data_IF_292401884583
#
_entry.id   IF_292401884583
#
_cell.length_a   1.000
_cell.length_b   1.000
_cell.length_c   1.000
_cell.angle_alpha   90.00
_cell.angle_beta   90.00
_cell.angle_gamma   90.00
#
_symmetry.space_group_name_H-M   'P 1'
#
loop_
_entity.id
_entity.type
_entity.pdbx_description
1 polymer ?
#
# COMPACT_ATOMS: atom_id res chain seq x y z
N UNK A 1 28.09 -5.20 5.99
CA UNK A 1 26.70 -5.57 4.77
C UNK A 1 25.54 -5.34 6.21
N UNK A 2 25.72 -5.37 7.84
CA UNK A 2 24.74 -5.99 8.07
C UNK A 2 23.52 -4.63 8.66
N UNK A 3 24.53 -2.75 8.41
CA UNK A 3 23.84 -1.86 8.62
C UNK A 3 22.87 -1.71 7.39
N UNK A 4 22.85 -2.24 6.31
CA UNK A 4 21.84 -1.67 4.93
C UNK A 4 20.25 -2.00 5.68
N UNK A 5 20.20 -3.12 6.36
CA UNK A 5 19.10 -4.11 7.37
C UNK A 5 18.04 -3.04 8.03
N UNK A 6 19.30 -2.09 8.50
CA UNK A 6 18.89 -1.74 9.87
C UNK A 6 19.43 -0.22 10.19
N UNK A 7 19.47 0.54 8.32
CA UNK A 7 19.85 1.74 8.28
C UNK A 7 18.93 2.42 9.02
N UNK A 8 19.52 3.52 9.83
CA UNK A 8 18.38 4.15 10.75
C UNK A 8 17.57 5.12 9.83
N UNK A 9 16.14 5.26 9.93
CA UNK A 9 15.22 6.04 9.52
C UNK A 9 14.74 6.79 10.96
N UNK A 10 14.03 8.39 10.00
CA UNK A 10 13.26 8.76 11.26
C UNK A 10 12.07 8.58 11.79
N UNK A 11 11.64 8.38 13.01
CA UNK A 11 10.48 7.75 13.83
C UNK A 11 9.26 8.31 12.90
N UNK A 12 9.06 9.74 12.84
CA UNK A 12 8.24 10.00 11.82
C UNK A 12 7.53 9.09 10.76
N UNK A 13 8.60 8.14 10.24
CA UNK A 13 8.57 7.89 8.92
C UNK A 13 7.78 6.46 9.17
N UNK A 14 8.22 5.58 10.31
CA UNK A 14 7.40 4.61 11.25
C UNK A 14 5.89 4.78 11.43
N UNK A 15 5.87 5.72 12.27
CA UNK A 15 4.43 6.59 12.64
C UNK A 15 3.26 6.18 11.75
N UNK A 16 3.72 7.10 10.52
CA UNK A 16 3.12 8.03 9.04
C UNK A 16 2.53 6.21 8.53
N UNK A 17 3.85 5.26 8.29
CA UNK A 17 3.72 4.14 7.40
C UNK A 17 2.80 2.93 9.12
N UNK A 18 3.03 3.05 9.83
CA UNK A 18 2.27 2.34 11.34
C UNK A 18 0.57 3.13 10.60
N UNK A 19 0.50 4.19 10.71
CA UNK A 19 -0.72 5.01 10.72
C UNK A 19 -1.83 4.09 9.15
N UNK A 20 -0.59 4.44 8.67
CA UNK A 20 -1.57 4.01 6.91
C UNK A 20 -1.21 2.59 7.05
N UNK A 21 -0.67 1.33 7.62
CA UNK A 21 -1.01 -0.15 7.02
C UNK A 21 -2.29 -0.51 8.01
N UNK A 22 -2.52 0.26 9.51
CA UNK A 22 -3.65 0.00 10.32
C UNK A 22 -4.65 0.16 9.64
N UNK A 23 -4.71 1.80 9.00
CA UNK A 23 -5.92 2.11 8.45
C UNK A 23 -6.19 1.08 7.41
N UNK A 24 -5.33 0.49 6.60
CA UNK A 24 -5.55 -0.16 5.21
C UNK A 24 -5.89 -1.56 5.83
N UNK A 25 -5.71 -1.79 7.18
CA UNK A 25 -6.66 -3.32 7.42
C UNK A 25 -7.44 -2.66 7.68
N UNK A 26 -8.29 -1.68 8.55
CA UNK A 26 -9.77 -1.67 8.28
C UNK A 26 -10.41 -1.73 7.42
N UNK A 27 -9.69 -0.75 6.10
CA UNK A 27 -10.02 -0.52 4.61
C UNK A 27 -10.50 -1.97 3.87
N UNK A 28 -9.21 -2.94 4.31
CA UNK A 28 -9.34 -4.14 3.43
C UNK A 28 -10.36 -5.26 4.09
N UNK A 29 -11.13 -5.07 5.35
CA UNK A 29 -11.85 -5.73 5.64
C UNK A 29 -13.10 -5.18 5.26
N UNK A 30 -13.25 -3.98 4.99
CA UNK A 30 -14.60 -3.28 4.62
C UNK A 30 -14.53 -2.91 3.41
N UNK A 31 -13.58 -2.97 2.08
CA UNK A 31 -14.07 -2.42 1.14
C UNK A 31 -13.38 -3.65 -0.02
N UNK A 32 -12.05 -4.09 0.69
CA UNK A 32 -11.05 -5.02 -0.62
C UNK A 32 -11.76 -6.67 -0.08
N UNK A 33 -12.08 -6.86 0.90
CA UNK A 33 -12.29 -8.21 1.73
C UNK A 33 -13.31 -8.45 2.08
N UNK A 34 -14.43 -7.68 2.17
CA UNK A 34 -15.91 -8.29 2.66
C UNK A 34 -16.46 -9.44 2.42
N UNK A 35 -15.47 -9.96 0.89
CA UNK A 35 -16.22 -11.33 0.60
C UNK A 35 -15.62 -12.65 2.09
N UNK A 36 -14.76 -12.07 2.71
CA UNK A 36 -14.15 -13.04 3.74
C UNK A 36 -15.30 -13.72 4.41
N UNK A 37 -16.07 -12.39 4.95
CA UNK A 37 -17.18 -12.85 5.67
C UNK A 37 -18.17 -13.68 5.13
N UNK A 38 -18.02 -13.96 3.89
CA UNK A 38 -19.10 -14.95 3.17
C UNK A 38 -18.98 -16.55 3.44
N UNK A 39 -17.48 -16.79 3.29
CA UNK A 39 -16.14 -17.74 3.37
C UNK A 39 -17.61 -18.96 4.60
N UNK A 40 -17.96 -18.33 5.34
CA UNK A 40 -18.97 -19.24 6.31
C UNK A 40 -20.45 -19.88 5.82
N UNK A 41 -20.49 -19.32 4.78
CA UNK A 41 -21.47 -19.98 3.61
C UNK A 41 -21.38 -20.88 3.18
N UNK A 42 -20.07 -21.11 3.19
CA UNK A 42 -19.24 -22.38 2.03
C UNK A 42 -19.11 -23.82 2.89
N UNK A 43 -19.48 -24.76 2.49
CA UNK A 43 -19.69 -26.22 3.06
C UNK A 43 -18.26 -26.49 3.76
N UNK A 44 -18.12 -26.77 4.76
CA UNK A 44 -16.70 -27.22 6.05
C UNK A 44 -16.26 -27.98 5.48
N UNK A 45 -16.76 -29.47 4.35
CA UNK A 45 -15.80 -30.53 3.51
C UNK A 45 -14.86 -29.58 2.88
N UNK A 46 -14.94 -28.51 2.64
CA UNK A 46 -14.23 -27.74 1.01
C UNK A 46 -13.38 -26.80 2.11
N UNK A 47 -12.92 -26.61 2.91
CA UNK A 47 -12.05 -26.74 3.74
C UNK A 47 -11.11 -26.95 4.12
N UNK A 48 -9.90 -26.51 3.04
CA UNK A 48 -8.51 -26.96 3.26
C UNK A 48 -7.55 -26.25 3.65
N UNK A 49 -7.08 -26.12 5.32
CA UNK A 49 -5.91 -25.08 5.91
C UNK A 49 -5.05 -25.44 4.92
N UNK A 50 -4.80 -24.02 5.30
CA UNK A 50 -2.76 -23.59 4.55
C UNK A 50 -2.12 -24.70 5.86
N UNK A 51 -0.96 -24.61 4.92
CA UNK A 51 0.24 -25.41 5.76
C UNK A 51 0.25 -25.16 7.85
N UNK A 52 0.64 -23.66 7.43
CA UNK A 52 -0.13 -23.19 8.78
C UNK A 52 -0.80 -23.81 10.30
N UNK A 53 -2.27 -23.54 9.15
CA UNK A 53 -3.18 -24.41 9.74
C UNK A 53 -3.63 -25.71 10.19
N UNK A 54 -2.12 -26.25 9.16
CA UNK A 54 -2.44 -27.44 9.42
C UNK A 54 -1.19 -28.17 10.47
N UNK A 55 -0.38 -27.34 10.95
CA UNK A 55 1.03 -27.40 11.55
C UNK A 55 -0.15 -26.92 13.14
N UNK A 56 -0.69 -25.86 13.33
CA UNK A 56 -1.69 -25.27 14.40
C UNK A 56 -3.24 -25.78 13.88
N UNK A 57 -3.36 -26.77 14.27
CA UNK A 57 -4.67 -27.44 14.42
C UNK A 57 -6.05 -26.88 14.38
N UNK A 58 -6.09 -25.71 13.65
CA UNK A 58 -7.01 -24.98 13.46
C UNK A 58 -8.36 -25.53 13.23
N UNK A 59 -9.59 -25.18 14.00
CA UNK A 59 -11.16 -25.85 13.61
C UNK A 59 -11.15 -25.31 12.29
N UNK A 60 -12.48 -26.00 11.75
CA UNK A 60 -13.22 -25.67 10.42
C UNK A 60 -13.80 -23.80 11.09
N UNK A 61 -13.42 -23.03 10.48
CA UNK A 61 -14.21 -21.06 10.58
C UNK A 61 -15.60 -21.20 10.95
N UNK A 62 -16.15 -20.80 11.77
CA UNK A 62 -17.81 -20.63 12.74
C UNK A 62 -18.13 -19.32 12.09
N UNK A 63 -19.20 -19.30 11.38
CA UNK A 63 -20.10 -17.60 12.09
C UNK A 63 -19.79 -16.99 13.06
N UNK A 64 -19.58 -17.56 13.69
CA UNK A 64 -19.03 -17.03 15.28
C UNK A 64 -17.66 -16.21 14.98
N UNK A 65 -16.83 -17.19 15.06
CA UNK A 65 -15.44 -17.06 15.05
C UNK A 65 -15.00 -15.77 14.11
N UNK A 66 -15.25 -15.53 12.70
CA UNK A 66 -15.48 -15.00 11.60
C UNK A 66 -15.81 -13.78 11.81
N UNK A 67 -16.73 -13.70 13.10
CA UNK A 67 -17.90 -12.24 13.11
C UNK A 67 -16.50 -11.77 14.31
N UNK A 68 -16.42 -12.64 15.07
CA UNK A 68 -15.78 -11.97 16.11
C UNK A 68 -14.02 -11.50 15.90
N UNK A 69 -13.56 -11.91 14.58
CA UNK A 69 -12.63 -11.37 14.47
C UNK A 69 -12.60 -10.13 13.58
N UNK A 70 -13.48 -10.46 12.16
CA UNK A 70 -13.90 -8.56 11.32
C UNK A 70 -13.96 -8.15 12.68
N UNK A 71 -14.86 -7.62 13.62
CA UNK A 71 -15.33 -6.86 14.96
C UNK A 71 -14.24 -6.50 15.47
N UNK A 72 -13.74 -7.30 16.23
CA UNK A 72 -12.16 -7.20 17.12
C UNK A 72 -10.96 -6.71 16.01
N UNK A 73 -11.28 -7.25 15.26
CA UNK A 73 -9.63 -6.63 13.81
C UNK A 73 -9.74 -5.12 13.59
N UNK A 74 -11.39 -5.11 13.40
CA UNK A 74 -11.72 -3.72 13.11
C UNK A 74 -11.22 -2.28 13.85
N UNK A 75 -11.60 -3.36 15.11
CA UNK A 75 -11.55 -1.99 16.03
C UNK A 75 -10.09 -1.47 16.96
N UNK A 76 -9.73 -2.63 16.80
CA UNK A 76 -7.70 -3.04 16.98
C UNK A 76 -6.89 -2.57 16.05
N UNK A 77 -7.48 -2.69 14.64
CA UNK A 77 -6.33 -2.19 13.57
C UNK A 77 -6.56 -0.13 13.83
N UNK A 78 -8.10 0.21 14.41
CA UNK A 78 -8.25 1.91 14.14
C UNK A 78 -7.34 1.79 15.67
N UNK A 79 -7.57 1.59 16.37
CA UNK A 79 -6.68 1.94 17.85
C UNK A 79 -4.77 1.58 17.67
N UNK A 80 -5.00 1.02 16.84
CA UNK A 80 -3.11 0.55 16.45
C UNK A 80 -2.81 1.86 15.71
N UNK A 81 -3.71 2.28 15.07
CA UNK A 81 -3.34 3.09 14.05
C UNK A 81 -2.89 4.64 15.16
N UNK A 82 -3.44 4.45 15.98
CA UNK A 82 -3.64 5.76 16.70
C UNK A 82 -1.50 5.69 17.76
N UNK A 83 -1.37 4.86 17.23
CA UNK A 83 0.53 4.38 18.36
C UNK A 83 0.79 4.42 19.60
N UNK A 84 -0.70 4.48 20.14
CA UNK A 84 -0.49 4.31 21.90
C UNK A 84 0.14 3.51 22.65
N UNK A 85 -0.40 1.64 22.08
CA UNK A 85 0.35 0.69 22.61
C UNK A 85 0.70 -0.35 21.24
N UNK A 86 1.92 0.64 20.55
CA UNK A 86 2.35 -0.30 19.43
C UNK A 86 2.64 -1.88 19.23
N UNK A 87 3.44 -2.49 20.13
CA UNK A 87 3.67 -3.64 20.75
C UNK A 87 2.15 -4.94 20.55
N UNK A 88 1.34 -4.30 21.92
CA UNK A 88 -0.08 -5.29 22.08
C UNK A 88 -0.70 -4.93 21.00
N UNK A 89 -0.89 -4.03 20.63
CA UNK A 89 -2.24 -3.58 19.48
C UNK A 89 -1.36 -4.12 17.90
N UNK A 90 -0.55 -3.69 17.40
CA UNK A 90 0.36 -4.82 16.52
C UNK A 90 0.62 -5.87 16.40
N UNK A 91 0.91 -6.70 17.59
CA UNK A 91 0.60 -7.76 17.51
C UNK A 91 -0.87 -8.65 17.35
N UNK A 92 -1.44 -8.41 18.22
CA UNK A 92 -3.20 -8.69 18.35
C UNK A 92 -3.26 -8.50 16.70
N UNK A 93 -3.55 -7.29 15.86
CA UNK A 93 -3.90 -6.77 14.97
C UNK A 93 -3.02 -7.91 13.87
N UNK A 94 -1.78 -7.49 14.02
CA UNK A 94 -1.32 -9.13 13.08
C UNK A 94 -1.55 -10.95 13.33
N UNK A 95 -1.93 -11.31 15.00
CA UNK A 95 -2.73 -12.25 14.76
C UNK A 95 -4.00 -12.51 14.48
N UNK A 96 -4.60 -11.66 14.41
CA UNK A 96 -5.82 -11.87 14.09
C UNK A 96 -6.19 -11.87 12.71
N UNK A 97 -5.38 -10.80 11.93
CA UNK A 97 -5.23 -10.55 10.52
C UNK A 97 -4.77 -11.76 9.85
N UNK A 98 -3.56 -12.82 10.40
CA UNK A 98 -3.24 -13.50 9.85
C UNK A 98 -4.27 -14.54 9.92
N UNK A 99 -4.82 -14.92 11.15
CA UNK A 99 -6.43 -15.67 11.06
C UNK A 99 -7.40 -15.65 10.19
N UNK A 100 -7.37 -14.34 10.11
CA UNK A 100 -8.46 -13.42 8.65
C UNK A 100 -7.89 -14.33 7.31
N UNK A 101 -6.99 -14.55 7.00
CA UNK A 101 -6.18 -14.58 6.07
C UNK A 101 -6.36 -16.04 5.64
N UNK A 102 -6.17 -17.07 6.83
CA UNK A 102 -5.95 -18.35 7.13
C UNK A 102 -7.15 -18.70 6.39
N UNK A 103 -8.70 -18.16 7.15
CA UNK A 103 -9.99 -18.00 6.55
C UNK A 103 -10.20 -18.13 5.11
N UNK A 104 -9.68 -16.83 4.84
CA UNK A 104 -10.30 -16.11 3.44
C UNK A 104 -9.49 -17.39 2.00
N UNK A 105 -8.31 -17.89 2.27
CA UNK A 105 -7.37 -18.71 1.48
C UNK A 105 -7.60 -20.58 1.55
N UNK A 106 -8.07 -20.92 2.79
CA UNK A 106 -8.24 -22.29 2.94
C UNK A 106 -9.53 -22.69 2.05
N UNK A 107 -9.38 -22.47 0.87
CA UNK A 107 -10.91 -22.66 -0.06
C UNK A 107 -10.61 -22.84 -1.66
N UNK A 108 -9.23 -23.20 -1.47
CA UNK A 108 -8.91 -23.56 -2.83
C UNK A 108 -7.99 -22.29 -4.10
N UNK A 109 -8.32 -20.96 -3.16
CA UNK A 109 -7.38 -20.63 -3.77
C UNK A 109 -6.45 -19.39 -2.74
N UNK A 110 -5.22 -19.08 -3.01
CA UNK A 110 -4.09 -18.44 -2.35
C UNK A 110 -3.86 -17.03 -2.81
N UNK A 111 -3.94 -16.00 -2.51
CA UNK A 111 -3.65 -14.44 -3.13
C UNK A 111 -2.38 -14.18 -2.74
N UNK A 112 -0.95 -13.80 -3.15
CA UNK A 112 0.14 -13.71 -3.08
C UNK A 112 0.04 -12.12 -2.50
N UNK A 113 -0.99 -11.01 -2.98
CA UNK A 113 -0.66 -9.65 -3.00
C UNK A 113 -0.75 -9.22 -1.36
N UNK A 114 -1.18 -10.25 -0.33
CA UNK A 114 -1.05 -9.74 1.31
C UNK A 114 0.29 -9.86 1.60
N UNK A 115 1.13 -10.50 0.97
CA UNK A 115 2.09 -11.43 1.43
C UNK A 115 2.71 -10.10 2.24
N UNK A 116 3.51 -8.82 1.65
CA UNK A 116 3.70 -8.11 1.84
C UNK A 116 3.47 -7.07 3.11
N UNK A 117 2.25 -6.95 3.53
CA UNK A 117 1.38 -6.58 4.19
C UNK A 117 1.24 -7.53 5.42
N UNK A 118 0.86 -8.89 5.56
CA UNK A 118 1.39 -9.79 6.61
C UNK A 118 2.66 -9.65 7.17
N UNK A 119 4.21 -9.34 6.14
CA UNK A 119 5.12 -9.22 6.80
C UNK A 119 5.22 -7.60 8.12
N UNK A 120 4.82 -6.81 6.54
CA UNK A 120 4.35 -5.22 7.78
C UNK A 120 3.73 -5.47 9.39
N UNK A 121 2.53 -6.19 8.97
CA UNK A 121 2.00 -6.07 10.35
C UNK A 121 2.92 -6.57 10.98
N UNK A 122 3.90 -8.06 10.99
CA UNK A 122 4.62 -8.51 11.76
C UNK A 122 5.47 -8.33 12.51
N UNK A 123 6.07 -7.03 11.23
CA UNK A 123 7.30 -6.14 11.78
C UNK A 123 7.14 -4.75 12.31
N UNK A 124 6.22 -4.50 11.87
CA UNK A 124 5.64 -3.06 12.54
C UNK A 124 5.63 -2.60 13.92
N UNK A 125 5.36 -4.00 14.80
CA UNK A 125 4.98 -3.83 16.40
C UNK A 125 6.97 -3.93 17.16
N UNK A 126 7.80 -4.86 16.20
CA UNK A 126 9.12 -4.63 16.64
C UNK A 126 10.16 -2.94 17.11
N UNK A 127 9.84 -2.41 15.90
CA UNK A 127 10.13 -0.89 16.05
C UNK A 127 9.40 0.12 17.19
N UNK A 128 9.20 0.13 17.86
CA UNK A 128 8.53 0.20 19.48
C UNK A 128 7.47 1.80 19.16
N UNK A 129 7.76 2.77 20.00
CA UNK A 129 7.14 4.06 20.15
C UNK A 129 7.35 4.84 19.20
N UNK A 130 6.68 5.33 18.22
CA UNK A 130 7.10 6.27 17.45
C UNK A 130 5.96 7.36 17.12
N UNK A 131 6.24 8.80 16.89
CA UNK A 131 5.46 9.73 16.69
C UNK A 131 5.64 10.53 15.64
N UNK A 132 4.57 11.21 14.83
CA UNK A 132 4.65 11.81 13.37
C UNK A 132 4.91 13.30 13.92
N UNK A 133 6.09 12.90 12.67
CA UNK A 133 6.56 14.64 12.99
C UNK A 133 8.13 14.35 13.81
N UNK A 134 8.54 13.07 14.09
CA UNK A 134 9.96 12.79 15.11
C UNK A 134 11.07 12.61 14.05
N UNK A 135 11.39 13.36 14.46
CA UNK A 135 13.31 13.66 13.45
C UNK A 135 13.92 12.41 13.68
N UNK A 136 13.64 11.96 15.81
CA UNK A 136 14.84 11.49 15.85
C UNK A 136 14.89 9.84 14.91
N UNK A 137 16.34 9.01 14.42
CA UNK A 137 16.28 7.87 13.94
C UNK A 137 16.20 6.92 14.86
N UNK A 138 15.74 5.57 13.99
CA UNK A 138 16.23 4.19 14.15
C UNK A 138 16.29 3.03 13.89
N UNK A 139 16.90 2.38 14.38
CA UNK A 139 17.42 1.22 13.67
C UNK A 139 16.16 0.04 14.11
N UNK A 140 15.70 0.05 14.12
CA UNK A 140 14.18 -0.89 14.85
C UNK A 140 13.42 -0.22 13.84
N UNK A 141 13.32 1.04 13.45
CA UNK A 141 12.25 1.12 12.48
C UNK A 141 12.77 0.93 10.88
N UNK A 142 14.12 1.43 10.61
CA UNK A 142 15.00 0.94 10.10
C UNK A 142 14.67 -0.50 8.74
N UNK A 143 14.76 -1.51 10.62
CA UNK A 143 14.46 -3.19 9.59
C UNK A 143 13.12 -3.40 9.80
N UNK A 144 12.32 -2.37 10.25
CA UNK A 144 10.90 -3.38 9.71
C UNK A 144 10.40 -2.71 8.44
N UNK A 145 10.98 -1.56 8.00
CA UNK A 145 11.07 -0.88 6.74
C UNK A 145 11.71 -1.96 5.56
N UNK A 146 12.35 -1.81 6.41
CA UNK A 146 13.56 -3.05 5.02
C UNK A 146 12.92 -4.60 4.86
N UNK A 147 12.38 -4.73 6.07
CA UNK A 147 11.73 -6.20 5.82
C UNK A 147 10.92 -6.08 5.11
N UNK A 148 9.90 -5.25 5.27
CA UNK A 148 8.26 -4.91 4.52
C UNK A 148 8.82 -4.97 2.72
N UNK A 149 10.08 -3.91 2.48
CA UNK A 149 10.21 -3.88 1.49
C UNK A 149 10.54 -4.97 0.52
N UNK A 150 11.98 -6.33 1.46
CA UNK A 150 11.91 -7.33 0.74
C UNK A 150 10.43 -8.12 0.42
N UNK A 151 9.78 -8.15 1.81
CA UNK A 151 8.53 -8.88 1.39
C UNK A 151 7.98 -8.54 -0.33
N UNK A 152 7.68 -7.51 -0.02
CA UNK A 152 7.11 -6.78 -1.24
C UNK A 152 7.97 -7.21 -2.73
N UNK A 153 9.38 -6.69 -2.92
CA UNK A 153 10.33 -7.51 -3.94
C UNK A 153 9.96 -9.05 -4.18
N UNK A 154 10.15 -9.72 -2.80
CA UNK A 154 9.74 -10.94 -3.53
C UNK A 154 8.37 -11.56 -3.85
N UNK A 155 7.09 -10.68 -3.53
CA UNK A 155 5.97 -10.84 -3.92
C UNK A 155 6.15 -10.53 -5.56
N UNK A 156 6.62 -10.11 -6.14
CA UNK A 156 7.08 -9.73 -7.67
C UNK A 156 7.70 -10.91 -7.61
N UNK A 157 9.08 -10.82 -7.59
CA UNK A 157 10.18 -11.98 -7.99
C UNK A 157 9.63 -13.54 -7.71
N UNK A 158 9.06 -13.73 -6.98
CA UNK A 158 8.61 -14.98 -6.59
C UNK A 158 7.02 -14.83 -7.91
N UNK A 159 6.06 -14.26 -7.78
CA UNK A 159 5.46 -14.10 -8.72
C UNK A 159 5.55 -14.49 -10.33
N UNK A 160 6.49 -13.85 -10.72
CA UNK A 160 7.07 -14.07 -11.99
C UNK A 160 8.05 -15.57 -12.20
N UNK A 161 8.88 -16.15 -11.02
CA UNK A 161 9.35 -17.29 -10.76
C UNK A 161 7.95 -18.56 -10.70
N UNK A 162 6.73 -17.65 -9.83
CA UNK A 162 6.05 -18.86 -10.38
C UNK A 162 5.48 -19.36 -11.48
N UNK A 163 5.13 -18.04 -12.12
CA UNK A 163 4.33 -18.26 -13.60
C UNK A 163 5.14 -19.08 -14.14
N UNK A 164 6.80 -19.04 -14.57
CA UNK A 164 7.70 -19.64 -15.14
C UNK A 164 7.74 -21.23 -14.94
N UNK A 165 8.00 -21.48 -13.46
CA UNK A 165 8.22 -22.76 -13.37
C UNK A 165 6.62 -23.62 -13.17
N UNK A 166 5.51 -23.15 -12.91
CA UNK A 166 4.19 -23.82 -12.81
C UNK A 166 3.69 -23.62 -14.45
N UNK A 167 3.68 -22.22 -15.01
CA UNK A 167 3.30 -22.40 -16.52
C UNK A 167 3.85 -22.56 -17.74
N UNK A 168 4.97 -23.35 -17.50
CA UNK A 168 6.44 -22.99 -18.67
C UNK A 168 6.64 -21.77 -18.67
N UNK A 169 7.66 -21.95 -19.66
CA UNK A 169 8.07 -20.24 -20.96
C UNK A 169 6.73 -20.42 -21.75
N UNK A 170 5.55 -20.92 -22.00
CA UNK A 170 4.46 -20.87 -23.00
C UNK A 170 3.72 -19.73 -22.13
N UNK A 171 4.40 -19.48 -20.84
CA UNK A 171 3.14 -18.74 -19.79
C UNK A 171 3.15 -16.91 -20.43
N UNK A 172 4.58 -16.93 -21.32
CA UNK A 172 5.34 -15.88 -22.11
C UNK A 172 4.08 -15.98 -23.65
N UNK A 173 3.92 -16.29 -24.39
CA UNK A 173 3.26 -16.74 -25.29
C UNK A 173 2.19 -16.61 -25.53
N UNK A 174 1.27 -17.41 -24.20
CA UNK A 174 0.28 -18.30 -24.45
C UNK A 174 -0.84 -17.81 -24.24
N UNK A 175 -2.04 -17.97 -23.95
CA UNK A 175 -3.44 -17.34 -23.72
C UNK A 175 -3.79 -16.16 -22.31
N UNK A 176 -2.83 -16.24 -21.51
CA UNK A 176 -2.92 -16.22 -19.95
C UNK A 176 -3.68 -14.87 -19.70
N UNK A 177 -3.23 -13.44 -20.31
CA UNK A 177 -3.54 -12.47 -20.84
C UNK A 177 -5.14 -12.13 -21.31
N UNK A 178 -5.13 -12.71 -22.31
CA UNK A 178 -6.51 -13.13 -23.08
C UNK A 178 -7.28 -13.80 -22.40
N UNK A 179 -7.26 -14.72 -21.49
CA UNK A 179 -8.47 -14.99 -20.31
C UNK A 179 -8.72 -14.03 -19.54
N UNK A 180 -8.06 -13.06 -19.21
CA UNK A 180 -7.67 -12.41 -18.06
C UNK A 180 -9.30 -10.99 -17.96
N UNK A 181 -8.49 -11.35 -19.10
CA UNK A 181 -9.54 -9.72 -20.16
C UNK A 181 -11.53 -10.39 -20.54
N UNK A 182 -11.31 -11.45 -20.73
CA UNK A 182 -11.88 -12.16 -21.58
C UNK A 182 -13.11 -12.44 -19.77
N UNK A 183 -12.42 -12.69 -18.50
CA UNK A 183 -12.97 -12.64 -17.32
C UNK A 183 -13.18 -11.58 -16.36
N UNK A 184 -12.25 -10.52 -16.84
CA UNK A 184 -12.34 -9.34 -15.99
C UNK A 184 -12.29 -8.05 -16.61
N UNK A 185 -11.88 -7.94 -18.03
CA UNK A 185 -11.54 -6.70 -18.97
C UNK A 185 -12.68 -6.03 -18.92
N UNK A 186 -12.30 -4.33 -18.85
CA UNK A 186 -12.91 -3.24 -19.06
C UNK A 186 -12.97 -2.93 -20.97
N UNK A 187 -13.66 -1.81 -20.87
CA UNK A 187 -13.70 -1.43 -22.44
C UNK A 187 -12.38 -0.93 -22.63
N UNK A 188 -11.27 -0.39 -22.39
CA UNK A 188 -10.00 -0.66 -22.45
C UNK A 188 -8.89 -1.68 -22.43
N UNK A 189 -9.80 -2.63 -22.03
CA UNK A 189 -8.84 -3.63 -22.30
C UNK A 189 -8.94 -4.59 -23.45
N UNK A 190 -10.61 -4.16 -23.78
CA UNK A 190 -11.18 -4.57 -25.49
C UNK A 190 -10.20 -3.57 -26.75
N UNK A 191 -10.10 -2.23 -25.99
CA UNK A 191 -9.04 -1.78 -27.01
C UNK A 191 -7.71 -2.23 -27.15
N UNK A 192 -7.04 -2.67 -26.10
CA UNK A 192 -6.09 -3.04 -26.35
C UNK A 192 -6.17 -4.78 -26.85
N UNK A 193 -6.67 -5.37 -26.30
CA UNK A 193 -6.64 -7.05 -26.91
C UNK A 193 -6.70 -7.02 -28.52
N UNK A 194 -7.17 -5.56 -29.52
CA UNK A 194 -7.01 -5.30 -30.78
C UNK A 194 -5.47 -5.05 -31.53
N UNK A 195 -5.06 -4.36 -30.58
CA UNK A 195 -3.26 -4.57 -30.91
C UNK A 195 -2.40 -5.79 -31.03
N UNK A 196 -2.38 -6.08 -32.43
CA UNK A 196 -1.68 -7.76 -32.54
C UNK A 196 -0.57 -7.63 -32.03
N UNK A 197 -0.23 -8.72 -31.38
CA UNK A 197 1.00 -9.00 -30.61
C UNK A 197 1.10 -8.33 -29.32
N UNK A 198 0.41 -7.46 -29.23
CA UNK A 198 0.51 -6.54 -27.53
C UNK A 198 0.48 -7.43 -26.37
N UNK A 199 -0.52 -8.21 -26.18
CA UNK A 199 -0.34 -8.92 -25.08
C UNK A 199 0.04 -9.62 -24.85
N UNK A 200 1.05 -10.38 -26.03
CA UNK A 200 2.31 -11.34 -26.12
C UNK A 200 3.31 -9.87 -25.25
N UNK A 201 3.76 -9.19 -25.76
CA UNK A 201 4.77 -8.23 -25.77
C UNK A 201 4.20 -7.69 -24.16
N UNK A 202 3.40 -7.47 -23.59
CA UNK A 202 2.71 -7.14 -22.14
C UNK A 202 2.99 -8.34 -20.93
N UNK A 203 3.08 -9.76 -21.75
CA UNK A 203 3.42 -10.42 -21.05
C UNK A 203 5.20 -10.97 -20.61
N UNK A 204 6.01 -10.70 -21.50
CA UNK A 204 7.24 -10.88 -21.21
C UNK A 204 7.95 -9.13 -21.01
N UNK A 205 6.74 -8.03 -20.68
CA UNK A 205 7.21 -7.12 -20.28
C UNK A 205 7.11 -7.28 -18.56
N UNK A 206 5.67 -8.23 -18.40
CA UNK A 206 5.32 -8.77 -16.91
C UNK A 206 6.57 -9.15 -16.59
N UNK A 207 6.84 -10.78 -16.70
CA UNK A 207 8.07 -11.25 -16.61
C UNK A 207 9.24 -10.69 -15.98
N UNK A 208 9.50 -9.84 -17.06
CA UNK A 208 10.99 -9.20 -17.32
C UNK A 208 11.20 -8.45 -16.03
N UNK A 209 10.35 -7.12 -15.77
CA UNK A 209 10.30 -6.08 -14.72
C UNK A 209 10.05 -6.89 -13.06
N UNK A 210 8.87 -8.11 -13.00
CA UNK A 210 9.39 -8.79 -11.35
C UNK A 210 10.26 -9.89 -11.17
N UNK A 211 10.38 -10.22 -12.31
CA UNK A 211 12.11 -10.52 -12.54
C UNK A 211 13.37 -9.71 -12.08
N UNK A 212 13.08 -8.45 -12.67
CA UNK A 212 14.53 -7.65 -12.05
C UNK A 212 13.69 -6.92 -11.22
N UNK A 213 12.46 -6.91 -10.29
CA UNK A 213 12.19 -5.95 -9.38
C UNK A 213 13.73 -5.74 -7.95
N UNK A 214 14.40 -7.11 -7.95
CA UNK A 214 15.48 -6.83 -6.66
C UNK A 214 16.63 -5.90 -6.93
N UNK A 215 16.64 -5.26 -8.42
CA UNK A 215 17.12 -4.35 -8.56
C UNK A 215 16.82 -2.96 -8.18
N UNK A 216 15.76 -2.79 -7.63
CA UNK A 216 15.46 -1.40 -6.97
C UNK A 216 15.88 -0.98 -5.77
N UNK A 217 16.85 -2.35 -4.96
CA UNK A 217 17.52 -2.43 -3.89
C UNK A 217 18.93 -1.37 -4.00
N UNK A 218 19.57 -1.53 -5.32
CA UNK A 218 20.68 -1.05 -5.50
C UNK A 218 20.70 0.67 -6.70
N UNK A 219 19.37 0.43 -7.08
CA UNK A 219 19.41 2.09 -7.83
C UNK A 219 19.56 3.32 -6.38
N UNK A 220 20.19 3.86 -7.00
CA UNK A 220 19.80 5.64 -6.70
C UNK A 220 18.56 6.00 -6.12
N UNK A 221 18.61 6.82 -5.34
CA UNK A 221 17.26 7.10 -4.58
C UNK A 221 16.46 8.11 -5.54
N UNK A 222 16.60 8.62 -6.75
CA UNK A 222 15.72 9.50 -7.76
C UNK A 222 15.30 8.03 -8.17
N UNK A 223 16.16 6.85 -8.72
CA UNK A 223 15.59 5.94 -9.77
C UNK A 223 15.00 5.02 -9.33
N UNK A 224 15.25 4.90 -7.85
CA UNK A 224 14.33 4.25 -6.79
C UNK A 224 12.77 4.51 -6.90
N UNK A 225 12.77 5.79 -6.52
CA UNK A 225 11.19 6.31 -6.35
C UNK A 225 10.62 6.68 -8.15
N UNK A 226 11.34 6.72 -9.00
CA UNK A 226 10.90 6.57 -10.39
C UNK A 226 9.98 4.90 -10.64
N UNK A 227 10.92 3.99 -10.01
CA UNK A 227 10.60 2.32 -10.12
C UNK A 227 9.85 2.29 -9.55
N UNK A 228 9.26 3.29 -8.12
CA UNK A 228 8.63 2.14 -7.22
C UNK A 228 7.14 3.56 -7.91
N UNK A 229 6.99 4.69 -8.63
CA UNK A 229 6.34 5.13 -9.73
C UNK A 229 5.77 4.12 -10.31
N UNK A 230 6.61 3.63 -11.54
CA UNK A 230 6.60 2.33 -11.96
C UNK A 230 6.03 1.26 -11.77
N UNK A 231 6.21 0.83 -10.56
CA UNK A 231 4.83 -0.12 -9.98
C UNK A 231 3.46 0.30 -9.64
N UNK A 232 3.86 1.43 -9.13
CA UNK A 232 2.05 2.02 -8.64
C UNK A 232 1.36 1.84 -10.29
N UNK A 233 2.26 2.74 -11.04
CA UNK A 233 1.48 2.69 -12.31
C UNK A 233 1.29 1.02 -13.04
N UNK A 234 1.72 0.22 -13.14
CA UNK A 234 2.02 -0.76 -13.35
C UNK A 234 0.13 -1.84 -12.63
N UNK A 235 -0.03 -1.03 -11.50
CA UNK A 235 -1.31 -1.84 -10.98
C UNK A 235 -2.25 -1.19 -11.30
N UNK A 236 -2.08 -0.33 -11.65
CA UNK A 236 -3.41 0.94 -12.07
C UNK A 236 -3.53 0.76 -12.84
N UNK A 237 -3.12 0.45 -14.49
CA UNK A 237 -3.17 0.00 -15.67
C UNK A 237 -3.67 -1.21 -15.50
N UNK A 238 -3.33 -2.64 -14.50
CA UNK A 238 -3.81 -3.81 -14.33
C UNK A 238 -5.14 -3.15 -13.41
N UNK A 239 -5.35 -2.53 -12.84
CA UNK A 239 -7.24 -2.35 -12.32
C UNK A 239 -7.76 -2.20 -13.34
N UNK A 240 -7.14 -0.89 -14.38
CA UNK A 240 -7.99 -0.25 -15.17
C UNK A 240 -8.54 -1.48 -16.57
N UNK A 241 -7.67 -2.13 -16.79
CA UNK A 241 -7.95 -3.36 -17.68
C UNK A 241 -8.80 -4.22 -17.16
N UNK A 242 -8.52 -5.06 -16.27
CA UNK A 242 -8.63 -6.16 -15.61
C UNK A 242 -9.12 -6.49 -14.22
N UNK A 243 -9.52 -5.39 -13.96
CA UNK A 243 -10.27 -5.04 -12.85
C UNK A 243 -9.51 -6.29 -11.28
N UNK A 244 -8.41 -6.65 -11.47
CA UNK A 244 -7.31 -7.18 -10.22
C UNK A 244 -7.36 -5.85 -9.00
N UNK A 245 -7.63 -5.98 -8.34
CA UNK A 245 -7.08 -5.06 -7.00
C UNK A 245 -5.88 -5.80 -6.47
N UNK A 246 -4.30 -5.02 -6.29
CA UNK A 246 -3.20 -4.97 -5.73
C UNK A 246 -3.48 -4.04 -4.45
N UNK A 247 -4.32 -3.97 -3.67
CA UNK A 247 -4.42 -2.80 -3.03
C UNK A 247 -3.66 -2.89 -1.99
N UNK A 248 -3.84 -4.43 -1.50
CA UNK A 248 -2.53 -4.43 0.19
C UNK A 248 -1.05 -4.87 -0.47
N UNK A 249 -0.97 -5.26 -1.57
CA UNK A 249 0.42 -4.80 -1.73
C UNK A 249 0.69 -3.35 -2.34
N UNK A 250 -0.06 -2.46 -2.98
CA UNK A 250 0.43 -1.28 -2.82
C UNK A 250 0.58 -0.41 -1.46
N UNK A 251 -0.01 -0.96 -0.23
CA UNK A 251 -0.01 -0.08 1.04
C UNK A 251 1.13 -0.74 1.74
N UNK A 252 1.65 -2.01 1.37
CA UNK A 252 2.81 -2.38 2.01
C UNK A 252 4.51 -1.69 1.05
N UNK A 253 4.02 -1.30 0.25
CA UNK A 253 5.42 -0.64 -0.89
C UNK A 253 5.28 0.90 -0.73
N UNK A 254 4.27 1.01 -0.14
CA UNK A 254 4.72 2.45 0.83
C UNK A 254 5.74 2.75 1.14
N UNK A 255 6.32 1.54 2.09
CA UNK A 255 7.95 1.76 3.07
C UNK A 255 8.35 1.83 1.96
N UNK A 256 8.53 1.84 0.67
CA UNK A 256 9.37 2.54 -0.15
C UNK A 256 9.57 4.14 -0.09
N UNK A 257 8.81 4.91 0.64
CA UNK A 257 8.03 6.07 0.39
C UNK A 257 9.14 7.01 1.87
N UNK A 258 9.18 8.22 1.11
CA UNK A 258 9.49 9.14 2.48
C UNK A 258 8.55 9.52 3.30
N UNK A 259 7.88 8.99 3.69
CA UNK A 259 6.51 8.94 4.16
C UNK A 259 6.26 10.28 5.66
N UNK A 260 7.31 10.88 6.04
CA UNK A 260 7.60 11.17 6.45
C UNK A 260 7.80 13.00 6.24
N UNK A 261 7.81 12.89 4.73
CA UNK A 261 7.68 14.59 4.19
C UNK A 261 6.26 14.66 3.69
N UNK A 262 5.10 14.03 3.81
CA UNK A 262 4.01 13.97 3.23
C UNK A 262 3.28 14.32 4.55
N UNK A 263 2.60 15.78 4.03
CA UNK A 263 1.72 16.45 5.66
C UNK A 263 0.70 17.03 4.79
N UNK A 264 -0.43 16.00 4.80
CA UNK A 264 -1.44 16.62 4.00
C UNK A 264 -2.68 17.24 4.84
N UNK A 265 -2.27 17.41 6.20
CA UNK A 265 -2.86 18.37 6.55
C UNK A 265 -2.47 20.11 7.17
N UNK A 266 -1.04 20.26 6.59
CA UNK A 266 -0.43 21.29 6.36
C UNK A 266 -0.43 21.97 5.11
N UNK A 267 -0.70 20.66 3.94
CA UNK A 267 -0.94 21.11 2.29
C UNK A 267 -2.20 21.70 2.46
N UNK A 268 -3.30 20.96 2.81
CA UNK A 268 -4.56 21.49 2.94
C UNK A 268 -5.15 22.40 4.04
N UNK A 269 -4.26 22.94 5.28
CA UNK A 269 -4.27 24.08 5.42
C UNK A 269 -3.76 25.64 4.46
N UNK A 270 -2.96 25.20 4.06
CA UNK A 270 -2.30 25.77 3.19
C UNK A 270 -3.18 26.21 2.24
N UNK A 271 -3.91 25.24 1.23
CA UNK A 271 -4.74 25.25 0.23
C UNK A 271 -6.07 26.20 0.94
N UNK A 272 -6.21 26.04 1.95
CA UNK A 272 -7.93 26.78 2.61
C UNK A 272 -7.08 28.09 2.94
N UNK A 273 -5.71 28.30 3.48
CA UNK A 273 -5.33 30.12 3.78
C UNK A 273 -5.04 30.19 1.91
N UNK A 274 -5.11 29.65 1.43
CA UNK A 274 -5.04 30.27 0.15
C UNK A 274 -6.11 30.86 -0.66
N UNK A 275 -7.07 30.29 0.03
CA UNK A 275 -8.64 30.52 -0.37
C UNK A 275 -9.29 31.49 0.26
N UNK A 276 -8.72 31.91 1.63
CA UNK A 276 -9.47 33.02 2.63
C UNK A 276 -8.33 34.18 2.86
N UNK A 277 -7.57 33.94 1.35
CA UNK A 277 -6.66 34.84 1.39
C UNK A 277 -7.53 35.86 0.19
N UNK A 278 -7.97 36.99 0.46
CA UNK A 278 -8.67 38.70 -0.15
C UNK A 278 -7.62 38.78 -1.09
N UNK A 279 -8.22 38.46 -2.13
CA UNK A 279 -7.42 39.72 -2.99
C UNK A 279 -7.18 41.08 -2.16
N UNK A 280 -5.66 41.23 -1.91
CA UNK A 280 -5.89 42.42 -1.61
C UNK A 280 -6.06 43.66 -3.11
N UNK A 281 -7.25 44.11 -3.11
CA UNK A 281 -7.74 44.86 -4.17
C UNK A 281 -6.34 45.71 -4.85
N UNK A 282 -5.88 45.88 -6.45
CA UNK A 282 -4.85 46.36 -6.72
C UNK A 282 -5.42 48.07 -6.28
N UNK A 283 -6.57 48.46 -6.22
CA UNK A 283 -6.76 49.61 -6.28
C UNK A 283 -6.75 50.25 -4.84
N UNK A 284 -6.42 49.54 -4.07
CA UNK A 284 -6.27 50.38 -2.51
C UNK A 284 -4.59 50.66 -2.07
N UNK A 285 -3.79 50.14 -3.11
CA UNK A 285 -2.50 50.44 -3.40
C UNK A 285 -2.08 52.05 -3.54
N UNK A 286 -2.91 51.82 -5.05
CA UNK A 286 -3.06 53.44 -5.35
C UNK A 286 -3.65 54.32 -4.75
N UNK A 287 -4.67 54.28 -4.17
CA UNK A 287 -5.25 55.47 -3.17
C UNK A 287 -4.20 56.15 -2.04
N UNK A 288 -3.35 54.80 -1.79
CA UNK A 288 -2.24 55.16 -0.50
C UNK A 288 -1.21 56.04 -0.99
N UNK A 289 -1.15 56.04 -2.22
CA UNK A 289 0.34 56.76 -3.04
C UNK A 289 -0.35 58.43 -3.31
N UNK A 290 -1.57 57.96 -3.67
CA UNK A 290 -2.25 59.38 -4.63
C UNK A 290 -2.65 60.60 -3.39
N UNK A 291 -2.64 59.83 -2.18
CA UNK A 291 -2.93 60.88 -0.50
C UNK A 291 -1.78 61.57 -0.52
N UNK A 292 -0.25 60.50 -0.27
CA UNK A 292 0.80 60.88 0.25
C UNK A 292 1.11 62.16 -0.29
N UNK A 293 0.89 62.23 -2.23
CA UNK A 293 1.35 63.28 -3.32
C UNK A 293 0.56 64.24 -2.88
N UNK A 294 -0.95 64.19 -2.28
CA UNK A 294 -1.71 65.49 -2.29
C UNK A 294 -1.53 66.46 -1.14
N UNK A 295 -0.65 65.89 -0.48
CA UNK A 295 -0.28 66.75 1.04
C UNK A 295 1.28 67.34 0.94
N UNK A 296 1.85 67.06 -0.13
CA UNK A 296 3.59 67.76 0.00
C UNK A 296 3.39 68.93 -0.78
N UNK A 297 2.30 69.63 -1.47
CA UNK A 297 1.89 70.96 -2.31
C UNK A 297 1.10 72.36 -1.69
N UNK A 298 1.22 72.22 -0.48
CA UNK A 298 0.71 73.58 0.12
C UNK A 298 1.48 73.88 1.13
N UNK A 299 2.27 74.91 1.12
CA UNK A 299 2.91 76.07 1.55
C UNK A 299 4.54 76.27 1.92
N UNK A 300 4.62 77.61 0.56
CA UNK A 300 5.24 78.78 0.73
C UNK A 300 5.06 79.33 1.56
N UNK A 301 5.80 80.00 1.87
CA UNK A 301 6.37 81.09 0.28
C UNK A 301 7.99 81.08 0.10
#
# INVERSE_FOLDING_TARGET
MSRWLTEPVPRGRVAAFRTLIYLFVAADLVVFTPWVRTRVAVPGELYQPLLIGRLLPLPTPTPALVAVIFWVLLLLALLAATGRAPRLLGWSVFALYLEWMIVAMSYGKVDHDRFGLLVALAVLPTAGRARHGDATRTEAGGWALRATQIAVICTYFLAAWAKVRFGGPEWLTGSVLARAIIRRGTELADLIAQVPYLLIVAQFGIVAFELLSPVVFVLRERWRLATIGFFYSFHLVTMATITISFAPHLAAMTSFLPLERVRPVVWARRLLRRRDGVDADPEDVAAEYVQASAVGRAVGP
#
